data_IF_073846633913
#
_entry.id   IF_073846633913
#
_cell.length_a   1.000
_cell.length_b   1.000
_cell.length_c   1.000
_cell.angle_alpha   90.00
_cell.angle_beta   90.00
_cell.angle_gamma   90.00
#
_symmetry.space_group_name_H-M   'P 1'
#
loop_
_entity.id
_entity.type
_entity.pdbx_description
1 polymer ?
#
# COMPACT_ATOMS: atom_id res chain seq x y z
N UNK A 1 11.73 -15.25 -10.18
CA UNK A 1 10.78 -15.64 -10.32
C UNK A 1 10.13 -15.76 -9.10
N UNK A 2 9.22 -14.95 -9.22
CA UNK A 2 8.09 -15.38 -7.72
C UNK A 2 7.41 -16.92 -7.16
N UNK A 3 7.62 -17.00 -5.98
CA UNK A 3 7.28 -18.19 -5.78
C UNK A 3 5.90 -18.17 -5.20
N UNK A 4 4.67 -19.09 -5.24
CA UNK A 4 3.40 -19.06 -4.49
C UNK A 4 3.85 -18.76 -2.84
N UNK A 5 3.03 -18.19 -2.18
CA UNK A 5 3.42 -17.74 -1.24
C UNK A 5 2.90 -18.82 -0.11
N UNK A 6 3.95 -19.28 0.54
CA UNK A 6 3.63 -20.38 1.84
C UNK A 6 3.43 -19.44 3.02
N UNK A 7 2.45 -19.25 4.04
CA UNK A 7 2.03 -18.73 5.26
C UNK A 7 1.04 -19.66 6.36
N UNK A 8 1.77 -19.76 7.17
CA UNK A 8 1.32 -20.20 8.41
C UNK A 8 -0.18 -19.84 8.78
N UNK A 9 -0.64 -18.43 8.39
CA UNK A 9 -1.80 -17.97 8.44
C UNK A 9 -3.20 -18.33 7.54
N UNK A 10 -2.46 -19.26 6.18
CA UNK A 10 -3.28 -19.87 5.50
C UNK A 10 -3.49 -21.55 4.83
N UNK A 11 -3.93 -21.85 4.68
CA UNK A 11 -4.09 -23.50 4.65
C UNK A 11 -3.49 -23.48 3.14
N UNK A 12 -3.70 -22.77 1.92
CA UNK A 12 -3.37 -22.89 0.69
C UNK A 12 -2.67 -21.38 0.16
N UNK A 13 -2.21 -21.34 -0.63
CA UNK A 13 -1.46 -19.92 -1.09
C UNK A 13 -2.46 -19.41 -2.34
N UNK A 14 -3.80 -19.82 -2.82
CA UNK A 14 -4.81 -19.48 -3.03
C UNK A 14 -4.99 -17.64 -2.39
N UNK A 15 -5.05 -16.30 -2.82
CA UNK A 15 -5.33 -15.19 -2.41
C UNK A 15 -6.75 -14.93 -0.97
N UNK A 16 -7.73 -15.25 -1.49
CA UNK A 16 -8.79 -15.53 -1.04
C UNK A 16 -8.65 -16.24 0.28
N UNK A 17 -7.89 -17.77 0.62
CA UNK A 17 -7.40 -18.00 2.32
C UNK A 17 -6.10 -17.37 2.73
N UNK A 18 -5.55 -16.76 1.72
CA UNK A 18 -4.57 -16.18 2.51
C UNK A 18 -5.27 -14.39 2.69
N UNK A 19 -6.17 -13.76 2.28
CA UNK A 19 -6.99 -12.80 2.99
C UNK A 19 -7.64 -13.07 4.50
N UNK A 20 -8.36 -14.25 3.89
CA UNK A 20 -8.87 -14.69 5.17
C UNK A 20 -8.53 -14.85 6.04
N UNK A 21 -7.18 -15.36 6.83
CA UNK A 21 -5.99 -15.63 7.70
C UNK A 21 -5.28 -14.44 7.72
N UNK A 22 -5.53 -13.32 6.92
CA UNK A 22 -4.98 -12.09 7.68
C UNK A 22 -6.49 -11.40 8.30
N UNK A 23 -7.29 -11.70 7.75
CA UNK A 23 -8.41 -11.19 8.88
C UNK A 23 -8.49 -11.84 10.12
N UNK A 24 -8.64 -12.80 10.18
CA UNK A 24 -8.36 -13.66 11.22
C UNK A 24 -7.64 -13.31 11.98
N UNK A 25 -6.34 -13.14 11.87
CA UNK A 25 -5.46 -11.98 12.94
C UNK A 25 -5.49 -11.18 13.17
N UNK A 26 -6.41 -9.76 12.37
CA UNK A 26 -6.81 -8.43 12.80
C UNK A 26 -7.98 -8.31 11.78
N UNK A 27 -9.13 -7.70 12.18
CA UNK A 27 -9.70 -6.83 11.25
C UNK A 27 -9.43 -5.82 10.41
N UNK A 28 -8.73 -5.89 9.94
CA UNK A 28 -7.86 -4.94 9.11
C UNK A 28 -8.77 -4.18 7.91
N UNK A 29 -8.96 -2.98 8.17
CA UNK A 29 -10.34 -2.49 7.28
C UNK A 29 -9.94 -2.24 5.49
N UNK A 30 -8.31 -2.23 5.54
CA UNK A 30 -7.82 -2.26 3.79
C UNK A 30 -6.85 -2.93 3.96
N UNK A 31 -7.05 -3.53 2.32
CA UNK A 31 -6.03 -4.56 1.76
C UNK A 31 -5.18 -4.24 0.69
N UNK A 32 -3.77 -4.04 0.52
CA UNK A 32 -2.93 -3.51 -0.72
C UNK A 32 -2.49 -4.70 -0.95
N UNK A 33 -3.14 -4.92 -1.95
CA UNK A 33 -2.42 -5.58 -3.29
C UNK A 33 -1.61 -5.14 -4.74
N UNK A 34 -0.64 -5.61 -4.85
CA UNK A 34 0.24 -5.23 -6.27
C UNK A 34 0.24 -6.62 -6.80
N UNK A 35 -0.66 -6.13 -8.32
CA UNK A 35 -0.82 -7.02 -9.19
C UNK A 35 0.28 -7.15 -10.43
N UNK A 36 1.56 -8.11 -9.78
CA UNK A 36 2.29 -7.62 -10.11
C UNK A 36 2.53 -8.46 -11.73
N UNK A 37 1.67 -9.34 -12.45
CA UNK A 37 1.49 -9.63 -13.68
C UNK A 37 1.08 -8.37 -14.27
N UNK A 38 0.06 -7.55 -14.05
CA UNK A 38 -0.20 -6.44 -14.63
C UNK A 38 0.75 -5.01 -14.95
N UNK A 39 1.65 -5.03 -13.59
CA UNK A 39 2.60 -4.29 -13.35
C UNK A 39 3.68 -4.66 -14.86
N UNK A 40 3.95 -5.88 -14.34
CA UNK A 40 5.18 -6.13 -15.60
C UNK A 40 4.56 -6.53 -16.80
N UNK A 41 3.32 -6.12 -16.95
CA UNK A 41 2.63 -6.75 -18.86
C UNK A 41 2.40 -8.01 -18.92
N UNK A 42 2.39 -8.78 -17.92
CA UNK A 42 2.62 -10.44 -18.34
C UNK A 42 0.95 -10.54 -18.29
N UNK A 43 -0.26 -9.85 -18.03
CA UNK A 43 -1.41 -10.66 -17.84
C UNK A 43 -2.02 -9.68 -16.92
N UNK A 44 -2.90 -9.92 -16.17
CA UNK A 44 -3.61 -9.42 -14.81
C UNK A 44 -4.83 -10.88 -13.79
N UNK A 45 -4.67 -10.23 -13.09
CA UNK A 45 -5.48 -10.68 -11.80
C UNK A 45 -6.60 -10.51 -11.45
N UNK A 46 -7.74 -9.37 -12.35
CA UNK A 46 -9.20 -9.27 -12.20
C UNK A 46 -10.04 -9.87 -11.65
N UNK A 47 -9.71 -11.99 -12.19
CA UNK A 47 -10.44 -12.55 -11.55
C UNK A 47 -10.35 -12.92 -10.31
N UNK A 48 -9.42 -12.69 -9.75
CA UNK A 48 -8.91 -13.20 -8.27
C UNK A 48 -9.43 -11.64 -7.48
N UNK A 49 -8.83 -10.43 -7.95
CA UNK A 49 -9.71 -9.30 -7.49
C UNK A 49 -11.16 -9.47 -6.92
N UNK A 50 -11.61 -10.01 -8.26
CA UNK A 50 -13.71 -9.82 -8.04
C UNK A 50 -13.72 -11.33 -6.80
N UNK A 51 -12.76 -11.84 -6.77
CA UNK A 51 -13.25 -12.68 -5.74
C UNK A 51 -12.87 -12.74 -4.54
N UNK A 52 -11.97 -12.00 -4.40
CA UNK A 52 -11.72 -11.11 -2.90
C UNK A 52 -12.35 -10.16 -2.66
N UNK A 53 -13.20 -9.21 -3.34
CA UNK A 53 -13.91 -8.11 -3.09
C UNK A 53 -15.91 -8.82 -2.89
N UNK A 54 -15.69 -9.97 -3.39
CA UNK A 54 -17.08 -10.70 -3.39
C UNK A 54 -16.72 -11.32 -2.19
N UNK A 55 -15.96 -11.69 -1.62
CA UNK A 55 -16.16 -12.79 0.17
C UNK A 55 -15.37 -11.10 1.23
N UNK A 56 -15.19 -10.81 0.63
CA UNK A 56 -15.09 -9.48 1.74
C UNK A 56 -15.32 -8.01 1.01
N UNK A 57 -16.43 -8.16 1.53
CA UNK A 57 -17.03 -6.83 0.77
C UNK A 57 -16.98 -5.28 1.53
N UNK A 58 -16.48 -5.50 2.48
CA UNK A 58 -16.47 -4.36 3.74
C UNK A 58 -14.75 -4.27 3.98
N UNK A 59 -14.22 -4.89 3.20
CA UNK A 59 -12.59 -4.57 2.86
C UNK A 59 -12.39 -3.73 1.49
N UNK A 60 -11.72 -2.49 2.15
CA UNK A 60 -11.15 -1.27 1.49
C UNK A 60 -9.77 -2.39 0.22
N UNK A 61 -10.34 -2.51 -0.49
CA UNK A 61 -8.63 -2.86 -1.95
C UNK A 61 -8.17 -1.68 -2.23
N UNK A 62 -7.05 -1.67 -1.77
CA UNK A 62 -6.05 -0.80 -2.26
C UNK A 62 -5.17 -1.36 -3.65
N UNK A 63 -5.75 -1.29 -4.93
CA UNK A 63 -4.76 -2.26 -5.66
C UNK A 63 -4.06 -1.35 -6.81
N UNK A 64 -2.55 -2.13 -6.88
CA UNK A 64 -1.37 -1.44 -7.44
C UNK A 64 -1.59 -2.50 -8.90
N UNK A 65 -1.69 -1.90 -10.21
CA UNK A 65 -1.56 -2.59 -11.02
C UNK A 65 -0.87 -2.11 -12.49
N UNK A 66 -0.20 -1.40 -12.10
CA UNK A 66 0.68 -0.34 -13.26
C UNK A 66 -0.35 0.79 -13.79
N UNK A 67 -1.03 1.44 -12.99
CA UNK A 67 -2.07 2.19 -14.19
C UNK A 67 -1.05 3.41 -14.41
N UNK A 68 -0.72 3.78 -15.90
CA UNK A 68 0.21 4.64 -16.90
C UNK A 68 -0.84 6.05 -17.46
N UNK A 69 -1.73 5.73 -17.78
CA UNK A 69 -3.23 6.43 -18.15
C UNK A 69 -4.36 6.28 -17.65
N UNK A 70 -5.07 7.72 -18.66
CA UNK A 70 -6.44 7.76 -18.57
C UNK A 70 -7.51 6.11 -18.58
N UNK A 71 -7.08 6.13 -20.01
CA UNK A 71 -7.92 4.96 -19.93
C UNK A 71 -7.84 3.74 -19.40
N UNK A 72 -6.84 3.20 -19.03
CA UNK A 72 -6.67 2.42 -17.99
C UNK A 72 -7.02 2.42 -16.50
N UNK A 73 -7.03 3.82 -16.09
CA UNK A 73 -7.21 4.06 -14.70
C UNK A 73 -9.09 4.16 -15.38
N UNK A 74 -9.77 4.71 -16.07
CA UNK A 74 -10.86 4.43 -15.84
C UNK A 74 -11.51 3.15 -16.17
N UNK A 75 -11.01 2.48 -17.01
CA UNK A 75 -11.17 0.63 -17.56
C UNK A 75 -11.86 0.15 -15.82
N UNK A 76 -10.03 0.50 -15.09
CA UNK A 76 -10.16 -0.36 -13.47
C UNK A 76 -11.16 0.40 -12.30
N UNK A 77 -11.45 1.67 -13.01
CA UNK A 77 -12.60 1.76 -12.28
C UNK A 77 -13.77 1.53 -12.60
N UNK A 78 -14.01 1.39 -13.42
CA UNK A 78 -14.79 1.12 -14.29
C UNK A 78 -15.39 -0.79 -13.98
N UNK A 79 -14.82 -1.46 -13.58
CA UNK A 79 -14.59 -2.35 -13.48
C UNK A 79 -14.56 -2.78 -11.46
N UNK A 80 -15.01 -1.65 -10.74
CA UNK A 80 -14.94 -1.92 -9.97
C UNK A 80 -14.38 -2.26 -8.67
N UNK A 81 -13.32 -2.94 -8.70
CA UNK A 81 -11.79 -4.07 -8.49
C UNK A 81 -11.64 -3.06 -7.09
N UNK A 82 -11.57 -2.28 -7.03
CA UNK A 82 -11.15 -1.74 -5.42
C UNK A 82 -10.53 0.04 -5.95
N UNK A 83 -9.72 0.69 -5.11
CA UNK A 83 -9.36 1.94 -5.18
C UNK A 83 -8.37 1.82 -5.83
N UNK A 84 -7.95 2.72 -6.88
CA UNK A 84 -6.63 1.95 -7.77
C UNK A 84 -5.32 2.93 -7.01
N UNK A 85 -4.12 2.18 -6.50
CA UNK A 85 -2.97 3.20 -6.44
C UNK A 85 -2.48 3.54 -7.61
N UNK A 86 -1.62 4.31 -7.83
CA UNK A 86 -0.89 5.09 -8.98
C UNK A 86 0.71 5.16 -8.26
N UNK A 87 1.42 4.29 -9.00
CA UNK A 87 2.68 3.87 -8.57
C UNK A 87 3.57 5.07 -9.55
N UNK A 88 4.51 6.11 -8.70
CA UNK A 88 4.78 6.68 -9.59
C UNK A 88 5.99 6.51 -10.33
N UNK A 89 6.58 5.42 -10.41
CA UNK A 89 7.54 4.38 -11.33
C UNK A 89 6.67 4.00 -12.67
N UNK A 90 5.59 4.19 -12.57
CA UNK A 90 4.79 3.54 -13.76
C UNK A 90 4.37 5.10 -14.43
N UNK A 91 4.80 6.04 -14.22
CA UNK A 91 3.92 7.43 -14.79
C UNK A 91 5.22 7.89 -15.85
N UNK A 92 4.84 8.55 -16.98
CA UNK A 92 6.00 9.15 -17.59
C UNK A 92 5.67 10.96 -17.70
N UNK A 93 4.79 11.14 -16.64
CA UNK A 93 4.64 12.72 -16.21
C UNK A 93 3.70 12.96 -14.80
N UNK A 94 3.37 13.51 -14.86
CA UNK A 94 2.73 14.23 -13.61
C UNK A 94 1.33 14.41 -14.11
N UNK A 95 1.17 14.44 -15.17
CA UNK A 95 -0.74 14.95 -15.94
C UNK A 95 -1.53 13.82 -15.31
N UNK A 96 -1.78 12.43 -15.33
CA UNK A 96 -2.41 11.84 -14.52
C UNK A 96 -2.96 12.27 -13.18
N UNK A 97 -1.92 12.07 -12.70
CA UNK A 97 -1.88 12.45 -10.90
C UNK A 97 -2.50 14.00 -11.05
N UNK A 98 -2.07 15.00 -11.66
CA UNK A 98 -2.74 16.21 -11.42
C UNK A 98 -4.26 16.40 -12.23
N UNK A 99 -4.66 15.91 -13.13
CA UNK A 99 -5.90 15.22 -13.48
C UNK A 99 -6.84 14.78 -12.07
N UNK A 100 -6.25 13.82 -11.36
CA UNK A 100 -7.63 13.15 -10.73
C UNK A 100 -6.92 13.43 -9.05
N UNK A 101 -6.18 14.41 -8.54
CA UNK A 101 -5.60 14.82 -7.26
C UNK A 101 -6.60 15.30 -6.73
N UNK A 102 -7.90 15.19 -6.79
CA UNK A 102 -9.17 15.92 -6.01
C UNK A 102 -9.72 14.64 -6.13
N UNK A 103 -9.70 13.84 -6.32
CA UNK A 103 -10.38 12.62 -6.50
C UNK A 103 -10.51 12.17 -5.17
N UNK A 104 -10.89 11.69 -4.31
CA UNK A 104 -10.85 10.75 -3.36
C UNK A 104 -10.72 9.04 -3.61
N UNK A 105 -10.74 9.03 -5.07
CA UNK A 105 -10.74 7.38 -5.75
C UNK A 105 -9.46 7.13 -6.03
N UNK A 106 -8.35 7.52 -5.70
CA UNK A 106 -6.59 7.54 -5.89
C UNK A 106 -5.95 7.29 -4.88
N UNK A 107 -5.05 6.46 -4.54
CA UNK A 107 -3.81 6.68 -3.99
C UNK A 107 -2.72 6.67 -4.57
N UNK A 108 -1.95 7.35 -4.24
CA UNK A 108 -0.60 7.77 -4.58
C UNK A 108 0.69 6.89 -3.85
N UNK A 109 1.43 5.94 -4.79
CA UNK A 109 2.43 5.78 -4.35
C UNK A 109 4.04 6.47 -4.95
N UNK A 110 4.85 6.81 -3.50
CA UNK A 110 6.00 7.90 -4.07
C UNK A 110 7.14 6.81 -3.83
N UNK A 111 7.47 6.47 -4.86
CA UNK A 111 8.61 4.53 -5.22
C UNK A 111 9.66 5.42 -4.88
N UNK A 112 10.76 4.59 -4.40
CA UNK A 112 11.79 4.69 -4.06
C UNK A 112 12.68 3.51 -4.02
N UNK A 113 14.14 3.35 -4.92
CA UNK A 113 14.81 2.12 -4.85
C UNK A 113 16.27 2.91 -4.59
N UNK A 114 16.66 1.85 -3.01
CA UNK A 114 17.57 3.25 -2.12
C UNK A 114 17.24 4.63 -2.27
N UNK A 115 18.30 5.23 -2.12
CA UNK A 115 17.76 6.56 -2.49
C UNK A 115 17.36 7.45 -3.42
N UNK A 116 16.90 6.66 -4.32
CA UNK A 116 16.78 7.01 -6.05
C UNK A 116 15.14 7.25 -5.81
N UNK A 117 14.28 8.46 -5.95
CA UNK A 117 12.86 8.15 -6.73
C UNK A 117 12.83 7.59 -7.76
N UNK A 118 11.85 6.97 -7.86
CA UNK A 118 11.54 6.25 -9.17
C UNK A 118 10.13 7.04 -9.65
N UNK A 119 10.46 7.72 -10.90
CA UNK A 119 9.51 8.02 -11.68
C UNK A 119 9.63 9.60 -11.97
N UNK A 120 9.14 10.43 -12.82
CA UNK A 120 8.88 12.06 -12.96
C UNK A 120 9.00 12.53 -11.68
N UNK A 121 10.17 13.59 -11.73
CA UNK A 121 10.80 14.41 -10.56
C UNK A 121 9.48 15.45 -10.24
N UNK A 122 8.85 15.90 -10.95
CA UNK A 122 7.82 16.63 -10.33
C UNK A 122 6.49 16.39 -9.78
N UNK A 123 6.52 14.55 -9.60
CA UNK A 123 5.66 14.24 -8.62
C UNK A 123 6.15 14.77 -7.39
N UNK A 124 7.76 14.46 -7.10
CA UNK A 124 8.02 14.18 -5.94
C UNK A 124 7.77 16.24 -5.52
N UNK A 125 8.17 16.53 -6.46
CA UNK A 125 8.36 18.18 -6.27
C UNK A 125 7.44 18.92 -5.51
N UNK A 126 6.13 18.51 -6.54
CA UNK A 126 4.73 19.35 -6.69
C UNK A 126 3.81 18.78 -6.31
N UNK A 127 3.92 19.08 -4.27
CA UNK A 127 2.99 18.52 -3.65
C UNK A 127 1.57 18.74 -3.64
N UNK A 128 1.55 19.91 -4.25
CA UNK A 128 0.09 20.46 -4.89
C UNK A 128 -0.42 19.25 -5.72
N UNK A 129 0.29 18.74 -6.59
CA UNK A 129 -0.28 17.37 -7.31
C UNK A 129 -1.03 16.10 -6.61
N UNK A 130 -0.59 16.00 -5.50
CA UNK A 130 -0.80 14.79 -4.15
C UNK A 130 -2.04 14.97 -3.81
N UNK A 131 -3.07 13.31 -4.07
CA UNK A 131 -4.47 13.23 -3.33
C UNK A 131 -4.32 13.21 -1.68
N UNK A 132 -5.05 12.93 -1.28
CA UNK A 132 -5.54 12.81 -0.01
C UNK A 132 -4.41 11.80 0.79
N UNK A 133 -4.58 10.61 -0.10
CA UNK A 133 -3.55 9.62 -0.08
C UNK A 133 -2.74 9.05 -0.49
N UNK A 134 -1.36 9.23 0.59
CA UNK A 134 -0.19 8.62 -0.38
C UNK A 134 0.53 7.66 0.46
N UNK A 135 0.98 6.82 -0.27
CA UNK A 135 2.12 5.53 0.14
C UNK A 135 3.55 6.05 0.11
N UNK A 136 4.41 6.09 0.94
CA UNK A 136 5.86 6.00 0.91
C UNK A 136 6.18 4.76 1.07
N UNK A 137 6.50 3.67 -0.46
CA UNK A 137 7.15 2.67 -0.92
C UNK A 137 8.16 2.74 -1.06
N UNK A 138 9.27 2.03 0.18
CA UNK A 138 10.70 1.75 -0.26
C UNK A 138 10.71 0.52 -0.54
N UNK A 139 11.01 0.33 -2.17
CA UNK A 139 10.98 -0.89 -2.40
C UNK A 139 12.04 -1.84 -2.03
N UNK A 140 13.41 -1.38 -1.74
CA UNK A 140 14.36 -1.92 -1.49
C UNK A 140 14.29 -2.49 -0.20
N UNK A 141 13.64 -2.21 0.62
CA UNK A 141 13.31 -2.57 1.72
C UNK A 141 11.90 -3.66 2.16
N UNK A 142 11.23 -3.86 1.27
CA UNK A 142 10.65 -4.25 0.82
C UNK A 142 11.13 -6.17 1.25
N UNK A 143 10.08 -7.19 2.47
CA UNK A 143 10.87 -8.16 2.55
C UNK A 143 12.22 -8.26 3.21
N UNK A 144 13.34 -7.33 3.30
CA UNK A 144 14.71 -7.11 3.63
C UNK A 144 14.79 -7.58 4.78
N UNK A 145 14.01 -6.95 6.28
CA UNK A 145 14.17 -7.53 7.27
C UNK A 145 14.82 -5.69 7.81
N UNK A 146 14.85 -4.71 6.58
CA UNK A 146 16.07 -3.83 7.14
C UNK A 146 15.27 -2.54 7.87
N UNK A 147 13.85 -2.54 8.62
CA UNK A 147 13.35 -1.95 9.26
C UNK A 147 12.14 -0.89 8.08
N UNK A 148 11.50 0.15 8.28
CA UNK A 148 11.28 1.60 7.68
C UNK A 148 12.17 2.53 7.90
N UNK A 149 11.81 2.97 6.77
CA UNK A 149 12.82 4.28 6.49
C UNK A 149 11.80 5.85 7.19
N UNK A 150 12.44 5.72 8.45
CA UNK A 150 11.68 6.69 9.03
C UNK A 150 12.11 8.04 8.67
N UNK A 151 13.31 8.13 8.46
CA UNK A 151 13.81 9.51 8.14
C UNK A 151 12.91 9.79 6.56
N UNK A 152 13.01 9.02 5.58
CA UNK A 152 12.46 9.66 4.26
C UNK A 152 10.55 9.08 4.49
N UNK A 153 10.24 8.76 5.47
CA UNK A 153 8.78 9.08 6.10
C UNK A 153 9.14 10.40 6.72
N UNK A 154 9.35 10.80 7.85
CA UNK A 154 9.23 12.17 8.02
C UNK A 154 9.26 13.25 7.26
N UNK A 155 10.35 13.01 6.31
CA UNK A 155 10.55 13.98 5.24
C UNK A 155 9.26 14.27 4.03
N UNK A 156 8.64 13.35 3.65
CA UNK A 156 7.14 13.32 2.91
C UNK A 156 6.64 13.67 4.14
N UNK A 157 6.25 13.20 4.88
CA UNK A 157 5.06 14.09 6.11
C UNK A 157 5.27 15.33 6.15
N UNK A 158 6.40 15.66 6.16
CA UNK A 158 7.20 17.46 6.87
C UNK A 158 6.49 17.97 5.74
N UNK A 159 6.24 18.06 4.20
CA UNK A 159 5.84 18.71 3.15
C UNK A 159 4.11 17.84 2.68
N UNK A 160 3.83 17.31 3.04
CA UNK A 160 2.43 16.57 3.03
C UNK A 160 1.14 17.06 3.00
N UNK A 161 1.18 18.56 3.86
CA UNK A 161 -0.03 19.23 4.14
C UNK A 161 -1.01 18.72 4.69
N UNK A 162 -0.93 17.77 5.62
CA UNK A 162 -2.16 17.26 6.10
C UNK A 162 -2.86 16.20 5.49
N UNK A 163 -2.02 15.59 4.51
CA UNK A 163 -2.27 14.43 3.71
C UNK A 163 -2.02 13.35 4.27
N UNK A 164 -2.95 12.00 4.20
CA UNK A 164 -2.84 10.78 5.08
C UNK A 164 -1.03 9.47 4.27
N UNK A 165 -0.89 9.90 4.98
CA UNK A 165 0.74 9.54 4.87
C UNK A 165 0.97 7.86 5.14
N UNK A 166 1.39 7.17 4.16
CA UNK A 166 1.14 5.81 4.78
C UNK A 166 2.74 4.75 3.90
N UNK A 167 3.13 4.28 5.01
CA UNK A 167 4.78 3.67 4.99
C UNK A 167 4.57 2.11 4.79
N UNK A 168 5.41 1.86 3.64
CA UNK A 168 5.35 1.17 2.95
C UNK A 168 7.03 0.20 2.94
N UNK A 169 7.00 -1.01 3.09
CA UNK A 169 8.86 -1.75 3.27
C UNK A 169 9.15 -1.51 4.39
N UNK A 170 9.68 -2.92 4.66
CA UNK A 170 10.69 -2.93 5.83
C UNK A 170 10.15 -3.41 6.95
N UNK A 171 8.77 -2.83 7.50
CA UNK A 171 8.36 -3.36 8.81
C UNK A 171 8.47 -4.94 9.40
N UNK A 172 9.38 -4.83 10.72
CA UNK A 172 9.95 -6.36 11.05
C UNK A 172 8.72 -6.69 12.37
N UNK A 173 8.39 -5.57 12.94
CA UNK A 173 7.82 -6.21 14.47
C UNK A 173 7.02 -4.81 15.10
N UNK A 174 6.40 -5.22 15.95
CA UNK A 174 5.74 -3.98 17.01
C UNK A 174 6.73 -2.80 17.18
N UNK A 175 7.65 -2.86 17.54
CA UNK A 175 8.59 -1.84 18.07
C UNK A 175 8.72 -0.67 16.67
N UNK A 176 9.05 -1.59 15.41
CA UNK A 176 8.82 -0.68 14.06
C UNK A 176 7.23 -0.14 13.78
N UNK A 177 6.06 -0.86 14.13
CA UNK A 177 4.99 0.25 14.26
C UNK A 177 4.47 1.28 15.37
N UNK A 178 5.28 1.17 16.38
CA UNK A 178 5.59 2.30 17.31
C UNK A 178 6.29 3.37 16.94
N UNK A 179 7.47 2.86 15.98
CA UNK A 179 8.33 4.00 15.71
C UNK A 179 7.29 4.60 14.34
N UNK A 180 7.17 4.32 13.44
CA UNK A 180 6.13 4.26 12.27
C UNK A 180 4.94 5.43 13.47
N UNK A 181 4.18 5.39 14.05
CA UNK A 181 3.33 5.63 14.74
C UNK A 181 3.62 6.77 15.66
N UNK A 182 5.24 7.07 16.07
CA UNK A 182 6.13 8.18 16.35
C UNK A 182 5.74 9.78 15.72
N UNK A 183 6.21 8.91 14.15
CA UNK A 183 6.48 9.97 13.21
C UNK A 183 5.05 10.48 12.81
N UNK A 184 4.09 9.94 13.24
CA UNK A 184 2.35 11.35 12.82
C UNK A 184 1.73 9.67 11.64
N UNK A 185 2.82 8.89 10.59
CA UNK A 185 2.10 7.67 9.95
C UNK A 185 1.03 7.85 10.34
N UNK A 186 0.14 7.31 9.31
CA UNK A 186 -1.33 7.50 8.72
C UNK A 186 -1.80 5.82 8.89
N UNK A 187 -1.31 5.05 8.76
CA UNK A 187 -1.00 3.56 8.32
C UNK A 187 0.70 3.41 8.01
N UNK A 188 0.18 1.88 7.92
CA UNK A 188 1.55 0.83 7.56
C UNK A 188 1.11 -0.19 6.57
N UNK A 189 1.61 -0.26 5.41
CA UNK A 189 1.29 -1.71 4.95
C UNK A 189 2.74 -2.55 4.92
N UNK A 190 1.73 -3.77 5.62
CA UNK A 190 2.39 -5.00 6.34
C UNK A 190 1.98 -6.40 6.05
N UNK A 191 3.01 -6.83 5.33
CA UNK A 191 3.39 -8.12 4.82
C UNK A 191 3.87 -9.00 5.53
N UNK A 192 5.09 -9.58 5.42
CA UNK A 192 6.04 -10.41 6.00
C UNK A 192 6.07 -10.70 7.24
N UNK A 193 5.98 -9.75 7.97
CA UNK A 193 5.87 -9.70 9.38
C UNK A 193 4.74 -9.88 10.06
N UNK A 194 3.43 -9.97 9.28
CA UNK A 194 2.38 -11.09 9.87
C UNK A 194 2.25 -12.69 9.38
N UNK A 195 2.70 -12.58 8.00
CA UNK A 195 2.79 -14.15 7.59
C UNK A 195 4.13 -14.75 8.56
N UNK A 196 5.10 -14.17 9.01
CA UNK A 196 6.09 -14.77 10.01
C UNK A 196 5.71 -14.60 11.20
N UNK A 197 4.57 -14.54 11.57
CA UNK A 197 4.36 -14.17 13.09
C UNK A 197 5.00 -13.35 14.02
N UNK A 198 5.30 -12.22 13.52
CA UNK A 198 6.21 -11.15 13.70
C UNK A 198 5.79 -10.07 14.41
N UNK A 199 4.34 -9.93 14.15
CA UNK A 199 3.39 -9.41 14.41
C UNK A 199 2.37 -9.69 15.22
N UNK A 200 1.29 -9.90 15.89
CA UNK A 200 0.45 -10.71 16.22
C UNK A 200 -0.82 -9.77 16.64
N UNK A 201 -1.70 -10.54 16.80
CA UNK A 201 -2.97 -9.44 17.49
C UNK A 201 -3.13 -8.72 18.09
N UNK A 202 -2.33 -8.79 19.57
CA UNK A 202 -2.37 -8.06 20.85
C UNK A 202 -1.38 -6.80 20.36
N UNK A 203 -0.66 -6.84 19.29
CA UNK A 203 0.19 -5.52 19.12
C UNK A 203 -0.49 -4.81 17.89
N UNK A 204 -1.25 -5.34 17.28
CA UNK A 204 -1.92 -4.49 16.38
C UNK A 204 -3.46 -3.87 17.04
N UNK A 205 -3.37 -4.62 18.12
CA UNK A 205 -4.80 -3.89 19.24
C UNK A 205 -4.52 -2.72 19.95
N UNK A 206 -2.87 -2.38 20.24
CA UNK A 206 -2.18 -1.58 20.87
C UNK A 206 -2.35 -0.76 20.15
N UNK A 207 -2.04 -0.82 18.76
CA UNK A 207 -2.07 0.57 17.78
C UNK A 207 -3.36 1.03 16.97
N UNK A 208 -4.57 0.29 17.26
CA UNK A 208 -6.15 0.40 17.03
C UNK A 208 -6.55 1.39 18.35
N UNK A 209 -5.90 1.19 19.65
CA UNK A 209 -6.15 2.24 20.31
C UNK A 209 -5.97 3.68 19.95
N UNK A 210 -6.95 4.48 19.86
CA UNK A 210 -6.60 5.87 19.86
C UNK A 210 -7.01 6.16 21.45
N UNK A 211 -5.88 7.16 21.41
CA UNK A 211 -6.12 7.84 22.83
C UNK A 211 -7.16 8.90 22.60
N UNK A 212 -8.25 8.66 23.58
CA UNK A 212 -9.51 9.07 23.41
C UNK A 212 -9.03 10.28 24.31
N UNK A 213 -8.82 11.51 23.86
CA UNK A 213 -8.09 12.50 24.14
C UNK A 213 -9.55 12.95 25.33
N UNK A 214 -9.32 13.01 26.72
CA UNK A 214 -10.27 13.93 27.59
C UNK A 214 -9.94 15.40 27.17
#
# INVERSE_FOLDING_TARGET
SYRPLESPLSPTSDPVDVVRGLLGVFPFSALYVADLDAIQGAGDNCRTLRRIRAEFPSLQMWVDNGIADASALHAFVGAALGTPVIGSESQRDSTLIAQHRDSMRIVLSLDFRGDAFQGPQEILAETALWPRRIIVMTLARVGSGAGPDLARLAAIQSIAGGREVYAAGGVRDAADLLALKATGASGALISTALHERRIVAPDLQRMGSRRRAD
#
